data_IF_670743661443
#
_entry.id   IF_670743661443
#
_cell.length_a   1.000
_cell.length_b   1.000
_cell.length_c   1.000
_cell.angle_alpha   90.00
_cell.angle_beta   90.00
_cell.angle_gamma   90.00
#
_symmetry.space_group_name_H-M   'P 1'
#
loop_
_entity.id
_entity.type
_entity.pdbx_description
1 polymer ?
#
# COMPACT_ATOMS: atom_id res chain seq x y z
N UNK A 1 13.73 14.62 12.17
CA UNK A 1 12.30 14.67 11.62
C UNK A 1 12.23 14.36 10.39
N UNK A 2 12.13 13.48 9.16
CA UNK A 2 12.29 13.18 8.04
C UNK A 2 11.66 14.48 7.23
N UNK A 3 12.18 14.81 5.96
CA UNK A 3 11.13 15.61 4.93
C UNK A 3 9.95 15.29 4.41
N UNK A 4 9.22 15.95 5.01
CA UNK A 4 7.65 15.29 4.38
C UNK A 4 6.88 16.67 3.42
N UNK A 5 6.30 16.64 2.32
CA UNK A 5 5.81 17.88 1.67
C UNK A 5 5.10 17.39 0.36
N UNK A 6 3.92 17.87 0.06
CA UNK A 6 3.78 16.98 -0.76
C UNK A 6 3.67 16.93 -2.53
N UNK A 7 4.81 17.88 -2.60
CA UNK A 7 5.65 17.43 -4.07
C UNK A 7 6.32 16.09 -3.69
N UNK A 8 6.72 15.37 -2.89
CA UNK A 8 7.45 14.37 -2.33
C UNK A 8 6.61 13.14 -2.72
N UNK A 9 6.46 12.81 -3.94
CA UNK A 9 5.73 11.78 -4.53
C UNK A 9 6.60 10.24 -4.73
N UNK A 10 7.83 10.17 -4.79
CA UNK A 10 9.18 9.45 -5.12
C UNK A 10 10.03 9.56 -4.13
N UNK A 11 10.91 8.05 -4.29
CA UNK A 11 11.82 8.26 -3.25
C UNK A 11 12.92 8.77 -4.39
N UNK A 12 13.70 9.93 -3.47
CA UNK A 12 14.82 10.52 -4.51
C UNK A 12 15.87 9.11 -4.50
N UNK A 13 16.53 9.51 -5.55
CA UNK A 13 18.23 8.73 -6.10
C UNK A 13 19.20 9.10 -5.24
N UNK A 14 19.25 10.32 -4.42
CA UNK A 14 20.43 11.02 -3.55
C UNK A 14 19.98 10.42 -2.28
N UNK A 15 20.60 10.11 -1.67
CA UNK A 15 20.97 8.46 -0.24
C UNK A 15 20.84 9.31 0.61
N UNK A 16 21.48 10.63 0.39
CA UNK A 16 21.85 12.13 1.61
C UNK A 16 20.49 12.60 2.11
N UNK A 17 19.18 12.46 0.99
CA UNK A 17 17.91 12.65 0.97
C UNK A 17 17.67 12.20 2.38
N UNK A 18 16.68 13.12 3.35
CA UNK A 18 15.59 12.63 3.94
C UNK A 18 14.10 12.23 4.05
N UNK A 19 13.41 12.35 2.56
CA UNK A 19 12.63 12.69 2.20
C UNK A 19 11.71 11.31 2.42
N UNK A 20 10.84 11.37 2.56
CA UNK A 20 9.85 10.57 2.94
C UNK A 20 8.48 10.68 1.92
N UNK A 21 7.48 9.82 1.96
CA UNK A 21 6.06 9.99 1.31
C UNK A 21 5.31 10.97 1.97
N UNK A 22 4.70 12.20 1.38
CA UNK A 22 3.64 12.44 1.43
C UNK A 22 2.28 11.36 1.83
N UNK A 23 1.84 11.07 2.85
CA UNK A 23 0.99 10.13 2.50
C UNK A 23 -0.19 10.49 2.52
N UNK A 24 -0.70 11.92 2.70
CA UNK A 24 -2.38 12.58 2.71
C UNK A 24 -2.40 12.38 1.29
N UNK A 25 -1.91 12.72 0.23
CA UNK A 25 -2.58 12.27 -0.99
C UNK A 25 -3.29 10.93 -1.37
N UNK A 26 -2.94 10.06 -0.40
CA UNK A 26 -3.29 8.83 -0.52
C UNK A 26 -5.00 8.91 -0.62
N UNK A 27 -5.35 9.60 1.21
CA UNK A 27 -7.02 10.05 1.20
C UNK A 27 -7.16 11.23 0.17
N UNK A 28 -7.33 11.85 -0.41
CA UNK A 28 -7.30 13.20 -0.76
C UNK A 28 -7.62 12.05 -2.41
N UNK A 29 -6.96 11.40 -3.19
CA UNK A 29 -7.04 10.38 -4.03
C UNK A 29 -8.07 9.68 -4.03
N UNK A 30 -8.28 8.66 -3.23
CA UNK A 30 -9.04 8.06 -2.87
C UNK A 30 -10.72 8.18 -2.65
N UNK A 31 -10.11 9.56 -2.10
CA UNK A 31 -12.25 10.61 -1.86
C UNK A 31 -11.97 10.56 -3.35
N UNK A 32 -11.46 11.06 -3.87
CA UNK A 32 -11.95 12.05 -5.14
C UNK A 32 -11.97 10.35 -6.27
N UNK A 33 -11.12 9.44 -6.16
CA UNK A 33 -11.85 8.95 -7.27
C UNK A 33 -13.31 7.74 -6.97
N UNK A 34 -13.63 7.90 -5.88
CA UNK A 34 -14.97 7.05 -5.49
C UNK A 34 -15.77 8.24 -4.99
N UNK A 35 -15.42 9.26 -5.30
CA UNK A 35 -16.81 10.47 -4.70
C UNK A 35 -17.74 10.68 -6.10
N UNK A 36 -19.24 10.31 -5.90
CA UNK A 36 -20.10 9.73 -6.50
C UNK A 36 -20.40 8.62 -7.42
N UNK A 37 -19.76 7.82 -7.52
CA UNK A 37 -19.96 6.45 -7.94
C UNK A 37 -20.95 5.73 -7.01
N UNK A 38 -22.04 5.04 -7.40
CA UNK A 38 -23.21 4.13 -6.88
C UNK A 38 -22.53 3.07 -6.55
N UNK A 39 -23.69 2.30 -5.74
CA UNK A 39 -22.83 1.16 -5.47
C UNK A 39 -22.63 -0.02 -6.54
N UNK A 40 -23.55 -0.31 -7.25
CA UNK A 40 -23.33 -1.12 -8.76
C UNK A 40 -21.75 -0.72 -8.79
N UNK A 41 -21.24 0.28 -9.08
CA UNK A 41 -20.11 1.19 -10.11
C UNK A 41 -18.78 0.41 -8.66
N UNK A 42 -19.28 0.87 -7.45
CA UNK A 42 -17.99 0.95 -6.54
C UNK A 42 -18.09 -0.93 -6.34
N UNK A 43 -18.83 -1.95 -6.75
CA UNK A 43 -18.99 -3.27 -6.19
C UNK A 43 -18.56 -3.87 -7.60
N UNK A 44 -18.56 -3.40 -8.79
CA UNK A 44 -18.38 -4.31 -10.15
C UNK A 44 -16.60 -4.96 -10.09
N UNK A 45 -17.37 -5.91 -10.33
CA UNK A 45 -16.02 -6.95 -10.55
C UNK A 45 -15.89 -7.88 -11.37
N UNK A 46 -14.72 -8.95 -11.91
CA UNK A 46 -14.92 -9.93 -12.93
C UNK A 46 -14.04 -10.81 -12.10
N UNK A 47 -14.54 -11.94 -11.49
CA UNK A 47 -13.15 -12.97 -11.03
C UNK A 47 -12.81 -13.71 -12.23
N UNK A 48 -12.64 -13.37 -13.43
CA UNK A 48 -11.96 -14.32 -14.49
C UNK A 48 -10.20 -14.46 -14.09
N UNK A 49 -9.64 -15.31 -13.93
CA UNK A 49 -8.19 -15.60 -14.29
C UNK A 49 -7.69 -14.87 -15.24
N UNK A 50 -8.26 -14.30 -16.64
CA UNK A 50 -8.04 -13.49 -17.44
C UNK A 50 -7.25 -12.07 -17.37
N UNK A 51 -7.97 -11.40 -16.14
CA UNK A 51 -8.34 -10.30 -15.56
C UNK A 51 -8.15 -10.34 -14.22
N UNK A 52 -7.19 -10.58 -13.28
CA UNK A 52 -7.13 -10.35 -12.16
C UNK A 52 -7.04 -9.43 -11.02
N UNK A 53 -6.48 -7.98 -11.88
CA UNK A 53 -6.44 -6.88 -11.97
C UNK A 53 -8.31 -6.04 -11.41
N UNK A 54 -8.81 -7.31 -11.80
CA UNK A 54 -10.61 -7.00 -11.63
C UNK A 54 -10.77 -7.54 -10.84
N UNK A 55 -10.49 -8.39 -10.04
CA UNK A 55 -11.25 -9.50 -8.75
C UNK A 55 -11.64 -8.77 -7.36
N UNK A 56 -10.44 -7.48 -6.94
CA UNK A 56 -11.26 -6.32 -6.60
C UNK A 56 -12.04 -5.40 -7.13
N UNK A 57 -13.35 -5.07 -6.41
CA UNK A 57 -14.29 -4.02 -6.86
C UNK A 57 -13.36 -2.67 -6.17
N UNK A 58 -14.10 -1.45 -6.70
CA UNK A 58 -13.21 -0.24 -5.96
C UNK A 58 -13.43 -0.22 -4.58
N UNK A 59 -14.41 -0.76 -4.11
CA UNK A 59 -14.49 -0.82 -2.66
C UNK A 59 -13.60 -1.78 -1.72
N UNK A 60 -13.92 -2.68 -2.39
CA UNK A 60 -12.67 -3.86 -1.98
C UNK A 60 -10.92 -3.04 -2.27
N UNK A 61 -11.01 -2.31 -3.05
CA UNK A 61 -9.54 -1.72 -3.14
C UNK A 61 -9.28 -0.41 -2.27
N UNK A 62 -10.81 0.33 -1.76
CA UNK A 62 -10.69 0.97 -0.49
C UNK A 62 -10.41 0.12 0.95
N UNK A 63 -11.17 -0.91 0.44
CA UNK A 63 -10.87 -1.40 2.30
C UNK A 63 -9.17 -1.78 2.59
N UNK A 64 -8.80 -2.53 0.98
CA UNK A 64 -7.45 -3.39 1.17
C UNK A 64 -6.27 -1.49 1.78
N UNK A 65 -6.83 -0.95 1.36
CA UNK A 65 -5.88 0.32 1.47
C UNK A 65 -5.56 0.82 2.70
N UNK A 66 -6.77 1.11 3.46
CA UNK A 66 -7.22 0.99 4.93
C UNK A 66 -6.67 -0.36 5.51
N UNK A 67 -7.14 -1.51 5.56
CA UNK A 67 -5.80 -2.54 5.83
C UNK A 67 -4.99 -2.23 6.15
N UNK A 68 -3.99 -1.97 4.87
CA UNK A 68 -2.61 -2.19 4.57
C UNK A 68 -2.17 -1.56 5.55
N UNK A 69 -2.71 -0.20 5.59
CA UNK A 69 -2.28 1.37 6.13
C UNK A 69 -2.06 0.59 7.81
N UNK A 70 -3.33 0.33 8.24
CA UNK A 70 -3.24 -0.27 9.97
C UNK A 70 -2.09 -1.16 10.15
N UNK A 71 -2.50 -2.56 9.31
CA UNK A 71 -1.48 -3.72 9.63
C UNK A 71 -0.32 -2.92 9.44
N UNK A 72 0.33 -2.54 8.55
CA UNK A 72 1.72 -2.05 8.19
C UNK A 72 2.09 -1.21 9.70
N UNK A 73 2.02 -0.22 9.96
CA UNK A 73 2.07 0.70 10.52
C UNK A 73 2.12 -0.07 12.14
N UNK A 74 1.19 -0.92 12.50
CA UNK A 74 0.71 -1.71 13.20
C UNK A 74 2.18 -2.95 13.83
N UNK A 75 2.23 -4.02 12.58
CA UNK A 75 3.24 -4.62 13.04
C UNK A 75 4.59 -4.45 12.49
N UNK A 76 4.68 -3.18 11.48
CA UNK A 76 6.45 -2.94 11.16
C UNK A 76 7.06 -1.71 11.98
N UNK A 77 6.14 -0.86 12.53
CA UNK A 77 6.13 0.33 13.43
C UNK A 77 6.03 0.72 14.81
N UNK A 78 5.11 -0.34 14.82
CA UNK A 78 3.84 0.03 16.63
C UNK A 78 4.59 0.17 17.91
N UNK A 79 6.11 -0.48 17.77
CA UNK A 79 7.15 -0.39 18.99
C UNK A 79 7.70 1.61 19.02
N UNK A 80 7.58 2.29 17.30
CA UNK A 80 7.80 3.36 17.61
C UNK A 80 6.49 4.71 17.53
N UNK A 81 5.09 4.13 17.05
CA UNK A 81 4.23 4.85 17.39
C UNK A 81 3.62 4.91 18.71
N UNK A 82 3.92 3.69 19.52
CA UNK A 82 3.30 3.57 20.95
C UNK A 82 4.37 2.56 21.54
N UNK A 83 5.21 3.22 21.84
CA UNK A 83 6.69 2.83 23.01
C UNK A 83 6.00 2.79 24.14
N UNK A 84 5.25 3.61 24.83
CA UNK A 84 4.62 3.22 26.05
C UNK A 84 3.22 3.02 26.44
N UNK A 85 3.06 3.03 25.22
CA UNK A 85 1.12 2.59 25.17
C UNK A 85 0.54 1.62 24.69
N UNK A 86 -0.33 1.01 25.26
CA UNK A 86 -1.11 0.32 24.42
C UNK A 86 -1.23 0.88 22.75
N UNK A 87 -1.50 -0.47 22.01
CA UNK A 87 -1.67 -0.26 20.30
C UNK A 87 -2.80 -0.39 20.45
N UNK A 88 -3.44 0.75 19.97
CA UNK A 88 -4.76 0.88 19.62
C UNK A 88 -5.71 -0.06 18.80
N UNK A 89 -7.15 -0.44 19.46
CA UNK A 89 -7.44 -1.63 17.89
C UNK A 89 -8.50 -1.33 17.34
N UNK A 90 -8.61 -0.39 16.09
CA UNK A 90 -9.19 0.19 15.38
C UNK A 90 -10.05 -1.37 14.83
N UNK A 91 -9.29 -2.22 14.37
CA UNK A 91 -9.97 -3.42 13.77
C UNK A 91 -9.75 -4.79 14.57
N UNK A 92 -10.44 -5.70 14.74
CA UNK A 92 -10.29 -7.19 15.29
C UNK A 92 -8.40 -7.74 14.68
N UNK A 93 -7.59 -7.28 15.60
CA UNK A 93 -6.40 -7.89 14.64
C UNK A 93 -5.67 -9.21 14.83
N UNK A 94 -6.74 -10.17 15.52
CA UNK A 94 -6.79 -11.79 15.48
C UNK A 94 -7.07 -11.93 14.57
N UNK A 95 -8.18 -11.39 13.57
CA UNK A 95 -8.84 -11.95 12.60
C UNK A 95 -8.57 -11.01 10.85
N UNK A 96 -7.24 -10.45 11.30
CA UNK A 96 -6.82 -9.08 10.44
C UNK A 96 -5.60 -10.15 10.13
N UNK A 97 -5.00 -11.06 10.32
CA UNK A 97 -3.59 -11.79 10.51
C UNK A 97 -3.58 -11.77 8.82
N UNK A 98 -2.02 -12.15 8.12
CA UNK A 98 -2.10 -12.35 6.57
C UNK A 98 -2.06 -13.52 7.01
N UNK A 99 -2.75 -14.25 5.99
CA UNK A 99 -2.38 -15.58 5.54
C UNK A 99 -3.90 -16.23 5.31
N UNK A 100 -3.63 -17.30 4.70
CA UNK A 100 -4.94 -17.99 3.88
C UNK A 100 -6.41 -18.92 4.92
N UNK A 101 -6.08 -19.00 6.27
CA UNK A 101 -6.93 -19.21 7.45
C UNK A 101 -7.24 -18.17 7.95
N UNK A 102 -7.21 -16.81 8.06
CA UNK A 102 -7.57 -15.39 8.26
C UNK A 102 -8.92 -15.52 8.21
N UNK A 103 -9.62 -14.43 8.63
CA UNK A 103 -11.09 -14.50 8.07
C UNK A 103 -10.81 -13.57 7.08
N UNK A 104 -10.24 -12.43 7.60
CA UNK A 104 -10.03 -10.94 6.87
C UNK A 104 -8.69 -11.09 6.47
N UNK A 105 -8.08 -12.05 5.63
CA UNK A 105 -6.99 -11.49 4.84
C UNK A 105 -6.52 -10.30 3.61
N UNK A 106 -5.79 -9.41 4.27
CA UNK A 106 -5.77 -8.48 3.07
C UNK A 106 -7.19 -7.20 3.03
N UNK A 107 -7.95 -7.58 3.81
CA UNK A 107 -9.08 -6.81 3.59
C UNK A 107 -9.77 -6.19 5.30
N UNK A 108 -10.73 -5.62 5.18
CA UNK A 108 -11.07 -4.80 6.18
C UNK A 108 -12.35 -6.08 6.70
N UNK A 109 -12.85 -6.23 7.76
CA UNK A 109 -13.95 -7.10 7.72
C UNK A 109 -15.12 -6.69 7.58
N UNK A 110 -15.96 -7.12 6.37
CA UNK A 110 -17.15 -6.61 5.25
C UNK A 110 -18.42 -6.08 5.85
N UNK A 111 -18.43 -7.43 7.10
CA UNK A 111 -19.56 -7.32 8.29
C UNK A 111 -19.99 -5.83 9.37
N UNK A 112 -17.97 -4.83 9.34
CA UNK A 112 -17.93 -3.96 9.92
C UNK A 112 -17.90 -2.62 9.47
N UNK A 113 -17.49 -2.90 8.20
CA UNK A 113 -16.83 -1.54 7.24
C UNK A 113 -16.98 -2.29 6.12
N UNK A 114 -18.18 -2.15 5.34
CA UNK A 114 -18.68 -1.58 3.79
C UNK A 114 -19.34 -0.39 3.38
N UNK A 115 -19.58 0.50 4.36
CA UNK A 115 -20.14 1.34 3.91
C UNK A 115 -18.91 2.38 3.46
N UNK A 116 -18.95 3.83 1.78
CA UNK A 116 -17.96 4.62 1.89
C UNK A 116 -17.54 4.94 3.35
N UNK A 117 -18.41 5.54 3.71
CA UNK A 117 -17.75 6.80 4.89
C UNK A 117 -16.67 6.09 5.70
N UNK A 118 -17.06 4.69 6.64
CA UNK A 118 -16.68 4.00 7.54
C UNK A 118 -15.52 3.36 7.36
N UNK A 119 -15.22 2.85 5.40
CA UNK A 119 -14.19 2.77 4.92
C UNK A 119 -12.78 3.82 4.59
N UNK A 120 -14.00 5.31 4.82
CA UNK A 120 -12.81 6.32 4.38
C UNK A 120 -12.27 6.65 5.67
N UNK A 121 -12.98 6.13 7.00
CA UNK A 121 -12.52 6.97 8.28
C UNK A 121 -11.66 5.82 8.84
N UNK A 122 -11.30 4.26 8.13
CA UNK A 122 -10.25 3.80 8.60
C UNK A 122 -9.32 3.75 8.09
N UNK A 123 -9.28 4.42 6.37
CA UNK A 123 -8.42 4.59 5.60
C UNK A 123 -7.20 6.53 6.35
N UNK A 124 -8.62 6.76 6.61
CA UNK A 124 -7.72 8.48 7.20
C UNK A 124 -7.13 7.83 8.64
N UNK A 125 -7.60 7.11 9.33
CA UNK A 125 -6.83 6.54 10.80
C UNK A 125 -5.51 5.94 9.99
N UNK A 126 -5.79 5.19 9.45
CA UNK A 126 -3.82 4.32 8.78
C UNK A 126 -3.41 5.37 8.31
N UNK A 127 -4.02 6.30 7.59
CA UNK A 127 -3.01 6.93 6.89
C UNK A 127 -2.50 8.09 7.74
N UNK A 128 -3.34 8.63 8.96
CA UNK A 128 -2.63 9.18 9.48
C UNK A 128 -1.12 9.04 10.57
N UNK A 129 -1.78 7.47 10.90
CA UNK A 129 -0.34 6.69 11.36
C UNK A 129 1.24 6.55 10.89
N UNK A 130 0.67 6.21 9.82
CA UNK A 130 1.74 6.52 8.62
C UNK A 130 2.69 7.74 8.49
N UNK A 131 1.45 9.13 8.01
CA UNK A 131 1.90 10.36 8.51
C UNK A 131 2.60 10.67 9.82
N UNK A 132 1.97 10.24 10.84
CA UNK A 132 2.30 10.67 12.12
C UNK A 132 3.61 10.14 12.18
N UNK A 133 4.06 8.64 11.66
CA UNK A 133 5.50 8.25 11.75
C UNK A 133 6.61 8.90 11.41
N UNK A 134 6.14 9.39 9.77
CA UNK A 134 7.03 9.69 8.71
C UNK A 134 7.58 11.23 9.49
N UNK A 135 6.65 11.51 10.39
CA UNK A 135 7.23 13.37 10.29
C UNK A 135 7.50 13.72 11.92
N UNK A 136 7.03 12.21 12.61
CA UNK A 136 8.24 11.96 13.92
C UNK A 136 9.98 11.25 14.23
N UNK A 137 9.42 10.57 13.23
CA UNK A 137 10.66 9.70 13.69
C UNK A 137 11.85 10.31 12.26
N UNK A 138 12.83 9.50 12.60
CA UNK A 138 14.70 10.20 12.03
C UNK A 138 14.76 9.15 11.04
N UNK A 139 15.12 9.72 9.34
CA UNK A 139 15.48 9.21 8.47
C UNK A 139 16.60 7.40 8.95
N UNK A 140 18.01 8.46 10.17
CA UNK A 140 18.18 7.69 10.51
C UNK A 140 17.60 6.45 11.37
N UNK A 141 16.77 6.52 11.89
CA UNK A 141 15.68 5.42 12.58
C UNK A 141 15.24 4.64 11.88
N UNK A 142 14.43 5.20 10.31
CA UNK A 142 14.43 4.08 9.46
C UNK A 142 15.02 3.26 8.52
N UNK A 143 16.61 3.67 8.59
CA UNK A 143 17.57 3.13 8.00
C UNK A 143 17.83 2.23 8.51
N UNK A 144 18.03 2.24 10.02
CA UNK A 144 18.38 1.45 10.85
C UNK A 144 17.52 -0.20 11.21
N UNK A 145 16.41 0.61 10.58
CA UNK A 145 15.36 -0.69 11.24
C UNK A 145 15.40 -1.80 9.76
N UNK A 146 15.75 -3.08 9.91
CA UNK A 146 16.24 -3.59 9.08
C UNK A 146 15.61 -5.26 9.05
N UNK A 147 14.98 -5.48 8.52
CA UNK A 147 14.47 -7.37 8.36
C UNK A 147 14.66 -7.78 7.31
N UNK A 148 14.95 -9.24 7.08
CA UNK A 148 15.42 -9.91 6.18
C UNK A 148 13.88 -11.44 6.26
N UNK A 149 13.61 -11.31 5.01
CA UNK A 149 12.40 -12.33 4.95
C UNK A 149 12.66 -13.44 3.74
N UNK A 150 12.20 -14.25 3.46
CA UNK A 150 12.18 -15.11 2.57
C UNK A 150 11.21 -14.61 1.14
N UNK A 151 12.30 -14.37 -0.28
CA UNK A 151 12.01 -13.45 -1.23
C UNK A 151 11.07 -14.51 -1.85
N UNK A 152 10.35 -13.66 -3.10
CA UNK A 152 9.37 -13.93 -3.45
C UNK A 152 9.48 -13.43 -5.13
N UNK A 153 9.28 -14.14 -6.46
CA UNK A 153 9.02 -13.31 -7.63
C UNK A 153 8.31 -11.66 -7.71
N UNK A 154 7.61 -11.95 -6.45
CA UNK A 154 6.71 -10.57 -6.48
C UNK A 154 8.03 -9.47 -5.47
N UNK A 155 8.78 -9.38 -4.71
CA UNK A 155 9.66 -8.99 -3.75
C UNK A 155 10.97 -8.96 -5.18
N UNK A 156 11.13 -9.57 -5.83
CA UNK A 156 12.33 -9.28 -7.22
C UNK A 156 11.67 -8.35 -7.74
N UNK A 157 10.46 -8.53 -8.38
CA UNK A 157 10.16 -7.63 -9.07
C UNK A 157 10.16 -6.11 -8.85
N UNK A 158 8.96 -5.62 -7.33
CA UNK A 158 8.67 -4.89 -7.02
C UNK A 158 10.30 -4.12 -6.37
N UNK A 159 10.92 -4.38 -5.45
CA UNK A 159 11.72 -3.61 -5.40
C UNK A 159 12.83 -2.98 -6.44
N UNK A 160 12.97 -3.25 -8.01
CA UNK A 160 13.49 -2.59 -8.36
C UNK A 160 13.33 -1.73 -8.91
N UNK A 161 12.11 -0.98 -8.11
CA UNK A 161 11.60 0.37 -8.25
C UNK A 161 12.15 1.38 -7.06
N UNK A 162 13.16 1.03 -6.05
CA UNK A 162 13.54 1.34 -5.02
C UNK A 162 14.74 1.70 -5.58
N UNK A 163 15.29 3.25 -5.42
CA UNK A 163 16.55 3.35 -5.26
C UNK A 163 17.69 2.57 -4.30
N UNK A 164 16.95 2.44 -3.12
CA UNK A 164 17.42 2.09 -2.19
C UNK A 164 16.56 1.40 -1.09
N UNK A 165 16.93 0.74 0.06
CA UNK A 165 16.10 0.43 1.34
C UNK A 165 15.42 -1.13 0.69
N UNK A 166 15.70 -1.56 -0.01
CA UNK A 166 15.28 -3.13 -0.19
C UNK A 166 16.37 -3.67 -1.07
N UNK A 167 16.83 -4.91 -0.90
CA UNK A 167 17.85 -5.33 -1.72
C UNK A 167 17.94 -7.03 -1.55
N UNK A 168 18.00 -7.84 -2.70
CA UNK A 168 18.48 -9.42 -2.12
C UNK A 168 19.32 -9.34 -1.37
N UNK A 169 19.34 -10.35 -0.37
CA UNK A 169 20.71 -10.63 1.16
C UNK A 169 21.70 -11.06 0.05
N UNK A 170 23.10 -10.31 0.70
CA UNK A 170 24.49 -10.43 0.40
C UNK A 170 24.82 -11.78 0.64
N UNK A 171 24.27 -12.79 1.61
CA UNK A 171 23.91 -14.03 2.40
C UNK A 171 23.64 -15.37 1.66
N UNK A 172 22.43 -14.55 1.21
CA UNK A 172 21.76 -15.77 0.29
C UNK A 172 20.63 -14.84 -0.33
N UNK A 173 20.61 -15.11 -1.66
CA UNK A 173 19.91 -14.78 -2.80
C UNK A 173 18.59 -15.20 -2.90
N UNK A 174 18.53 -16.22 -2.26
CA UNK A 174 16.49 -16.88 -1.89
C UNK A 174 15.80 -15.64 -0.79
N UNK A 175 16.27 -14.88 -0.36
CA UNK A 175 16.16 -14.02 0.79
C UNK A 175 16.67 -12.23 0.35
N UNK A 176 15.51 -11.23 0.79
CA UNK A 176 15.24 -10.05 0.80
C UNK A 176 15.74 -9.33 2.14
N UNK A 177 16.46 -8.51 2.09
CA UNK A 177 17.24 -8.07 2.88
C UNK A 177 16.19 -6.25 2.87
N UNK A 178 15.52 -5.34 3.67
CA UNK A 178 15.03 -3.95 3.52
C UNK A 178 14.48 -3.85 5.02
N UNK A 179 15.19 -2.18 4.50
CA UNK A 179 14.77 -1.09 5.85
C UNK A 179 13.71 -0.83 5.94
N UNK A 180 12.84 -0.03 7.13
CA UNK A 180 11.78 0.22 7.38
C UNK A 180 11.62 1.66 6.16
N UNK A 181 13.07 2.36 6.15
CA UNK A 181 12.69 3.38 4.79
C UNK A 181 12.13 2.69 3.68
N UNK A 182 12.47 1.43 2.87
CA UNK A 182 12.25 1.06 2.11
C UNK A 182 10.77 0.67 2.02
N UNK A 183 10.38 0.23 3.22
CA UNK A 183 9.26 -0.64 3.04
C UNK A 183 7.89 0.84 3.77
N UNK A 184 8.50 2.31 4.03
CA UNK A 184 7.23 3.03 3.79
C UNK A 184 7.56 3.50 2.33
N UNK A 185 8.33 3.47 1.68
CA UNK A 185 7.86 3.80 0.11
C UNK A 185 6.95 2.90 -0.39
N UNK A 186 7.74 1.32 -0.55
CA UNK A 186 6.87 0.19 -0.87
C UNK A 186 5.56 0.44 -0.47
N UNK A 187 4.87 0.59 1.13
CA UNK A 187 3.60 0.86 1.27
C UNK A 187 3.00 1.67 0.69
N UNK A 188 3.74 3.38 0.37
CA UNK A 188 2.94 4.43 -0.60
C UNK A 188 2.65 3.83 -1.95
N UNK A 189 3.51 3.57 -3.01
CA UNK A 189 3.56 2.73 -3.90
C UNK A 189 2.76 1.74 -3.83
N UNK A 190 2.44 0.61 -2.94
CA UNK A 190 1.17 -0.45 -2.86
C UNK A 190 0.01 0.54 -3.28
N UNK A 191 -0.34 1.11 -2.11
CA UNK A 191 -1.33 1.88 -2.35
C UNK A 191 -1.93 3.10 -3.39
N UNK A 192 -0.79 3.07 -4.28
CA UNK A 192 -0.71 4.14 -5.56
C UNK A 192 -1.23 3.21 -6.35
N UNK A 193 -1.07 1.60 -6.60
CA UNK A 193 -1.73 0.87 -7.16
C UNK A 193 -2.46 0.49 -7.64
N UNK A 194 -3.59 0.35 -5.81
CA UNK A 194 -4.53 0.21 -5.73
C UNK A 194 -5.51 1.38 -5.87
N UNK A 195 -5.16 2.76 -5.89
CA UNK A 195 -5.61 3.84 -6.20
C UNK A 195 -5.71 3.94 -8.27
N UNK A 196 -4.77 2.98 -8.93
CA UNK A 196 -4.57 3.01 -10.24
C UNK A 196 -5.79 1.86 -10.39
N UNK A 197 -5.38 0.86 -9.72
CA UNK A 197 -6.95 -0.12 -10.45
C UNK A 197 -8.04 0.59 -10.15
N UNK A 198 -8.24 1.20 -9.04
CA UNK A 198 -10.31 1.91 -9.13
C UNK A 198 -9.97 3.05 -10.28
N UNK A 199 -8.77 3.57 -10.96
CA UNK A 199 -9.01 4.11 -12.29
C UNK A 199 -9.10 3.11 -13.36
N UNK A 200 -8.61 2.00 -13.46
CA UNK A 200 -9.04 1.02 -14.59
C UNK A 200 -10.35 0.75 -14.33
N UNK A 201 -10.99 0.00 -13.24
CA UNK A 201 -12.37 -0.45 -13.22
C UNK A 201 -13.53 0.82 -13.57
N UNK A 202 -13.22 2.32 -13.16
CA UNK A 202 -13.65 3.48 -13.98
C UNK A 202 -13.93 3.45 -15.26
N UNK A 203 -12.63 3.35 -15.60
CA UNK A 203 -12.19 3.35 -17.26
C UNK A 203 -13.17 2.03 -17.67
N UNK A 204 -12.69 0.77 -17.35
CA UNK A 204 -13.81 -0.44 -18.24
C UNK A 204 -15.37 0.20 -18.12
N UNK A 205 -15.41 0.50 -16.94
CA UNK A 205 -17.17 1.08 -17.07
C UNK A 205 -17.77 2.52 -17.70
N UNK A 206 -16.67 2.64 -18.82
CA UNK A 206 -17.04 4.26 -19.23
C UNK A 206 -17.04 5.25 -18.21
N UNK A 207 -16.36 5.35 -17.32
CA UNK A 207 -16.24 6.63 -16.23
C UNK A 207 -15.16 7.08 -16.55
N UNK A 208 -14.99 8.52 -16.05
CA UNK A 208 -13.66 9.02 -16.42
C UNK A 208 -12.82 8.83 -14.71
N UNK A 209 -11.40 8.92 -14.69
CA UNK A 209 -10.24 8.86 -13.57
C UNK A 209 -10.69 10.58 -13.11
N UNK A 210 -10.58 10.90 -11.60
CA UNK A 210 -10.76 11.96 -11.11
C UNK A 210 -9.50 12.73 -10.95
N UNK A 211 -8.34 11.75 -10.70
CA UNK A 211 -6.90 12.35 -10.40
C UNK A 211 -6.05 11.69 -11.85
N UNK A 212 -5.19 12.72 -12.15
CA UNK A 212 -3.91 12.49 -12.56
C UNK A 212 -3.11 11.90 -11.78
N UNK A 213 -2.57 10.66 -11.60
CA UNK A 213 -1.73 10.13 -11.16
C UNK A 213 -0.50 9.87 -11.44
N UNK A 214 0.26 10.36 -10.42
CA UNK A 214 2.06 10.28 -11.37
C UNK A 214 2.26 8.71 -11.34
N UNK A 215 3.27 8.61 -12.08
CA UNK A 215 3.75 7.35 -12.59
C UNK A 215 5.20 6.95 -11.97
N UNK A 216 5.09 6.76 -10.95
CA UNK A 216 6.35 6.78 -9.98
C UNK A 216 6.20 5.44 -8.91
N UNK A 217 7.49 4.50 -8.81
CA UNK A 217 7.66 3.58 -7.80
C UNK A 217 6.58 2.40 -8.84
N UNK A 218 5.87 1.51 -7.88
CA UNK A 218 5.11 0.69 -9.22
C UNK A 218 4.65 0.83 -10.00
N UNK A 219 3.98 2.18 -10.08
CA UNK A 219 3.19 2.78 -11.28
C UNK A 219 4.22 2.60 -12.54
N UNK A 220 5.27 2.79 -12.89
CA UNK A 220 6.39 2.35 -13.77
C UNK A 220 6.31 0.54 -14.60
N UNK A 221 6.07 -0.36 -13.19
CA UNK A 221 6.41 -0.88 -13.71
C UNK A 221 4.97 -1.92 -14.69
N UNK A 222 5.03 -2.45 -15.87
CA UNK A 222 3.94 -2.91 -16.91
C UNK A 222 2.32 -3.12 -16.35
N UNK A 223 2.56 -3.80 -15.24
CA UNK A 223 1.64 -4.66 -15.00
C UNK A 223 0.52 -3.80 -13.71
N UNK A 224 1.11 -2.95 -13.15
CA UNK A 224 0.73 -1.77 -12.22
C UNK A 224 -0.22 -0.53 -13.16
N UNK A 225 0.73 -0.51 -14.21
CA UNK A 225 -0.13 0.57 -14.82
C UNK A 225 -1.27 0.38 -15.96
N UNK A 226 -1.24 -0.93 -15.94
CA UNK A 226 -2.35 -1.62 -17.27
C UNK A 226 -1.69 -2.14 -18.54
N UNK A 227 -0.49 -1.39 -18.86
CA UNK A 227 -0.09 -2.00 -20.05
C UNK A 227 0.15 -3.26 -20.55
N UNK A 228 -0.12 -4.12 -19.84
CA UNK A 228 -0.20 -5.71 -20.04
C UNK A 228 -1.76 -6.23 -18.89
N UNK A 229 -2.33 -7.56 -19.98
CA UNK A 229 -3.08 -8.11 -19.70
C UNK A 229 -2.70 -9.19 -18.21
N UNK A 230 -1.35 -9.99 -18.85
CA UNK A 230 -0.44 -10.85 -17.98
C UNK A 230 -0.93 -10.17 -16.31
N UNK A 231 -0.84 -11.30 -15.48
CA UNK A 231 -0.56 -11.09 -14.09
C UNK A 231 0.64 -10.66 -13.68
N UNK A 232 0.92 -9.92 -12.50
CA UNK A 232 1.67 -9.73 -12.13
C UNK A 232 2.63 -10.34 -11.26
N UNK A 233 4.10 -10.67 -11.37
CA UNK A 233 4.76 -12.04 -10.67
C UNK A 233 3.93 -11.90 -9.11
N UNK A 234 3.73 -13.23 -8.69
CA UNK A 234 3.03 -13.90 -7.99
C UNK A 234 4.29 -14.30 -6.91
N UNK A 235 3.51 -14.72 -5.25
CA UNK A 235 4.18 -14.99 -4.40
C UNK A 235 4.78 -16.36 -4.24
N UNK A 236 5.38 -16.84 -5.41
CA UNK A 236 6.52 -17.85 -5.33
C UNK A 236 7.55 -17.52 -5.00
N UNK A 237 8.46 -18.41 -4.12
CA UNK A 237 9.40 -18.06 -3.50
C UNK A 237 10.61 -18.24 -4.75
N UNK A 238 11.70 -17.37 -4.20
CA UNK A 238 13.11 -17.74 -4.52
C UNK A 238 13.74 -19.03 -4.32
#
# INVERSE_FOLDING_TARGET
MALTRADIIEMPADETSGAMPWYPHIVTWVEAEIAGLTDEQLDFHDPSPEREWMWWSCRRQVSHIAWDALVFTKRRAGHLLWPNEATPEPINWGEHQMGPDNKWDRLLDADLFWEVPDLLDKLKLGISWLTRLVEQESTETFRSEIKTVRGTEFWEYVITTLPRGAAASPEDNSQITYTLEGSLWMVFYEMLSHIRTIQRLKIHQGLTPSVDLPRVGYLRLPHYWGETNENGPGMRRL
#
